data_IF_531159538868
#
_entry.id   IF_531159538868
#
_cell.length_a   1.000
_cell.length_b   1.000
_cell.length_c   1.000
_cell.angle_alpha   90.00
_cell.angle_beta   90.00
_cell.angle_gamma   90.00
#
_symmetry.space_group_name_H-M   'P 1'
#
loop_
_entity.id
_entity.type
_entity.pdbx_description
1 polymer ?
#
# COMPACT_ATOMS: atom_id res chain seq x y z
N UNK A 1 -26.52 -33.29 31.82
CA UNK A 1 -25.70 -33.91 33.16
C UNK A 1 -24.41 -33.82 33.13
N UNK A 2 -23.61 -33.43 34.08
CA UNK A 2 -22.64 -33.82 35.25
C UNK A 2 -21.60 -33.58 34.49
N UNK A 3 -20.73 -33.18 34.55
CA UNK A 3 -20.43 -32.25 36.26
C UNK A 3 -19.19 -32.82 36.60
N UNK A 4 -18.47 -32.09 37.21
CA UNK A 4 -16.87 -31.46 38.28
C UNK A 4 -15.53 -32.71 37.38
N UNK A 5 -14.29 -31.90 37.20
CA UNK A 5 -13.82 -30.82 38.54
C UNK A 5 -13.60 -31.49 39.54
N UNK A 6 -11.99 -30.97 39.51
CA UNK A 6 -11.03 -30.82 40.56
C UNK A 6 -10.09 -32.21 41.18
N UNK A 7 -8.82 -31.26 41.49
CA UNK A 7 -7.57 -31.73 41.61
C UNK A 7 -7.25 -31.48 43.46
N UNK A 8 -6.16 -32.69 43.87
CA UNK A 8 -5.26 -32.12 45.51
C UNK A 8 -4.09 -33.42 44.89
N UNK A 9 -2.74 -32.71 45.33
CA UNK A 9 -1.96 -32.85 46.30
C UNK A 9 -1.91 -33.77 47.03
N UNK A 10 -0.38 -34.43 47.73
CA UNK A 10 0.62 -34.26 47.68
C UNK A 10 1.44 -34.89 48.88
N UNK A 11 2.83 -34.77 48.52
CA UNK A 11 4.19 -35.39 49.64
C UNK A 11 4.11 -36.53 50.10
N UNK A 12 4.81 -37.76 50.65
CA UNK A 12 6.03 -37.16 50.75
C UNK A 12 7.21 -38.46 51.07
N UNK A 13 7.98 -39.23 50.75
CA UNK A 13 9.07 -39.56 51.45
C UNK A 13 10.38 -40.62 50.74
N UNK A 14 11.44 -40.39 50.73
CA UNK A 14 12.97 -40.31 50.89
C UNK A 14 13.21 -41.54 51.01
N UNK A 15 14.73 -42.00 50.78
CA UNK A 15 15.88 -41.70 50.48
C UNK A 15 16.69 -42.52 50.90
N UNK A 16 18.36 -42.46 49.91
CA UNK A 16 19.32 -42.13 50.21
C UNK A 16 20.57 -42.92 48.63
N UNK A 17 21.38 -42.76 48.17
CA UNK A 17 22.51 -41.66 48.44
C UNK A 17 23.78 -42.10 48.95
N UNK A 18 24.80 -41.96 47.76
CA UNK A 18 26.23 -42.25 48.13
C UNK A 18 26.53 -43.12 47.26
N UNK A 19 27.84 -42.03 46.70
CA UNK A 19 28.99 -42.74 45.86
C UNK A 19 29.98 -42.48 44.56
N UNK A 20 30.55 -41.65 44.91
CA UNK A 20 31.69 -40.90 43.87
C UNK A 20 32.60 -41.59 43.70
N UNK A 21 33.73 -41.60 42.48
CA UNK A 21 34.27 -42.47 41.52
C UNK A 21 35.73 -42.95 41.95
N UNK A 22 36.40 -44.16 40.92
CA UNK A 22 37.68 -44.17 40.38
C UNK A 22 38.21 -44.66 39.33
N UNK A 23 38.94 -44.06 38.35
CA UNK A 23 39.61 -44.62 37.24
C UNK A 23 40.60 -45.63 37.99
N UNK A 24 41.41 -46.52 36.34
CA UNK A 24 41.11 -47.18 35.23
C UNK A 24 42.17 -48.42 35.26
N UNK A 25 42.23 -49.43 34.96
CA UNK A 25 42.59 -50.45 34.69
C UNK A 25 42.66 -50.87 33.62
N UNK A 26 44.50 -50.72 33.20
CA UNK A 26 44.93 -50.82 31.65
C UNK A 26 45.13 -52.49 31.58
N UNK A 27 45.16 -53.14 30.17
CA UNK A 27 44.78 -54.64 29.89
C UNK A 27 45.89 -55.74 29.84
N UNK A 28 44.91 -56.83 29.72
CA UNK A 28 45.74 -57.84 28.94
C UNK A 28 45.84 -58.14 27.69
N UNK A 29 46.52 -58.67 26.89
CA UNK A 29 46.86 -58.49 25.29
C UNK A 29 46.70 -59.95 25.09
N UNK A 30 45.82 -60.40 23.91
CA UNK A 30 46.04 -61.08 22.47
C UNK A 30 45.50 -62.57 23.02
N UNK A 31 44.46 -63.04 22.60
CA UNK A 31 44.97 -64.21 21.62
C UNK A 31 43.90 -64.67 20.22
N UNK A 32 44.01 -65.00 19.48
CA UNK A 32 43.18 -65.01 17.99
C UNK A 32 42.03 -66.40 18.03
N UNK A 33 41.00 -66.57 18.02
CA UNK A 33 40.32 -67.25 17.29
C UNK A 33 39.60 -66.80 16.26
N UNK A 34 39.61 -67.40 14.95
CA UNK A 34 38.57 -66.99 14.02
C UNK A 34 37.04 -67.18 14.18
N UNK A 35 36.17 -66.45 13.76
CA UNK A 35 35.05 -66.97 12.92
C UNK A 35 34.50 -65.65 12.49
N UNK A 36 34.16 -65.99 10.81
CA UNK A 36 33.42 -64.99 9.81
C UNK A 36 32.83 -63.56 9.69
N UNK A 37 33.28 -63.26 8.67
CA UNK A 37 32.77 -62.24 7.75
C UNK A 37 31.44 -62.41 7.73
N UNK A 38 30.74 -60.94 7.56
CA UNK A 38 29.92 -60.04 6.69
C UNK A 38 30.61 -59.30 6.25
N UNK A 39 31.22 -59.07 5.11
CA UNK A 39 31.20 -57.72 4.13
C UNK A 39 30.14 -56.67 4.66
N UNK A 40 30.72 -55.76 5.33
CA UNK A 40 29.91 -54.45 5.11
C UNK A 40 29.69 -53.81 3.83
N UNK A 41 28.09 -53.20 3.62
CA UNK A 41 27.85 -52.74 2.27
C UNK A 41 28.84 -51.43 2.39
N UNK A 42 29.61 -51.32 1.53
CA UNK A 42 30.44 -50.01 1.65
C UNK A 42 28.86 -48.91 1.07
N UNK A 43 28.59 -47.70 2.06
CA UNK A 43 27.56 -46.87 1.49
C UNK A 43 28.17 -46.05 0.57
N UNK A 44 27.29 -46.78 -0.86
CA UNK A 44 27.00 -46.01 -1.95
C UNK A 44 27.23 -44.27 -2.06
N UNK A 45 28.17 -43.43 -2.53
CA UNK A 45 28.54 -42.27 -2.69
C UNK A 45 27.14 -41.23 -2.83
N UNK A 46 26.36 -41.05 -2.54
CA UNK A 46 25.46 -39.88 -2.35
C UNK A 46 25.92 -39.42 -3.87
N UNK A 47 24.65 -39.46 -4.75
CA UNK A 47 24.66 -39.24 -6.30
C UNK A 47 25.24 -37.65 -6.11
N UNK A 48 26.79 -37.10 -6.79
CA UNK A 48 26.97 -36.09 -7.21
C UNK A 48 25.78 -35.45 -7.76
N UNK A 49 25.60 -34.93 -6.92
CA UNK A 49 24.52 -33.72 -7.66
C UNK A 49 24.73 -33.28 -8.85
N UNK A 50 24.14 -33.46 -9.89
CA UNK A 50 24.23 -33.26 -11.62
C UNK A 50 24.27 -31.87 -12.09
N UNK A 51 25.89 -31.82 -12.12
CA UNK A 51 26.15 -30.28 -11.92
C UNK A 51 25.76 -30.16 -13.19
N UNK A 52 24.95 -30.31 -14.40
CA UNK A 52 24.96 -29.95 -16.07
C UNK A 52 23.52 -29.81 -16.42
N UNK A 53 22.87 -28.99 -15.42
CA UNK A 53 21.32 -28.66 -15.98
C UNK A 53 21.35 -27.78 -16.29
N UNK A 54 20.82 -27.17 -17.40
CA UNK A 54 20.23 -26.14 -18.22
C UNK A 54 19.33 -25.75 -17.89
N UNK A 55 19.13 -24.38 -17.24
CA UNK A 55 17.78 -23.87 -17.44
C UNK A 55 17.60 -22.55 -18.21
N UNK A 56 16.64 -22.78 -18.82
CA UNK A 56 16.10 -21.70 -19.95
C UNK A 56 15.06 -21.23 -19.49
N UNK A 57 14.36 -20.01 -18.89
CA UNK A 57 13.61 -19.12 -18.24
C UNK A 57 13.16 -17.91 -19.41
N UNK A 58 11.60 -17.95 -20.22
CA UNK A 58 11.16 -17.19 -20.89
C UNK A 58 10.00 -17.02 -20.06
N UNK A 59 9.84 -15.41 -20.38
CA UNK A 59 8.66 -14.76 -19.80
C UNK A 59 8.35 -13.48 -20.70
N UNK A 60 7.29 -13.64 -20.67
CA UNK A 60 6.62 -12.20 -21.55
C UNK A 60 5.06 -12.31 -20.79
N UNK A 61 4.79 -11.00 -20.78
CA UNK A 61 3.60 -10.47 -19.89
C UNK A 61 3.37 -8.91 -20.27
N UNK A 62 1.42 -8.82 -20.36
CA UNK A 62 0.97 -7.83 -20.80
C UNK A 62 0.81 -7.29 -19.07
N UNK A 63 0.75 -5.66 -18.63
CA UNK A 63 0.44 -5.39 -17.74
C UNK A 63 -0.59 -4.27 -18.15
N UNK A 64 -1.65 -3.74 -17.53
CA UNK A 64 -2.47 -2.38 -17.33
C UNK A 64 -1.70 -0.88 -17.09
N UNK A 65 -1.99 -0.17 -17.27
CA UNK A 65 -1.28 1.39 -16.26
C UNK A 65 -1.38 1.39 -14.76
N UNK A 66 -2.23 0.09 -13.96
CA UNK A 66 -2.34 -0.19 -12.88
C UNK A 66 -1.00 -0.97 -12.19
N UNK A 67 -0.49 -1.72 -13.05
CA UNK A 67 0.15 -3.05 -12.80
C UNK A 67 -0.52 -4.37 -12.96
N UNK A 68 -1.79 -4.46 -13.14
CA UNK A 68 -3.03 -5.10 -13.31
C UNK A 68 -2.16 -6.25 -14.42
N UNK A 69 -2.37 -8.01 -13.95
CA UNK A 69 -1.85 -8.30 -14.84
C UNK A 69 -2.94 -8.42 -16.56
N UNK A 70 -2.89 -8.56 -17.95
CA UNK A 70 -3.81 -8.80 -18.64
C UNK A 70 -3.53 -10.17 -19.26
N UNK A 71 -2.43 -10.49 -19.51
CA UNK A 71 -1.97 -11.70 -20.54
C UNK A 71 -0.48 -12.07 -20.03
N UNK A 72 -0.29 -13.39 -19.09
CA UNK A 72 1.29 -13.63 -19.03
C UNK A 72 1.53 -15.32 -19.39
N UNK A 73 2.93 -15.40 -20.12
CA UNK A 73 3.30 -16.84 -20.79
C UNK A 73 4.60 -17.00 -20.46
N UNK A 74 4.95 -17.97 -19.31
CA UNK A 74 5.81 -18.28 -18.80
C UNK A 74 5.90 -19.95 -19.21
N UNK A 75 7.60 -19.57 -19.92
CA UNK A 75 8.10 -21.01 -20.30
C UNK A 75 9.34 -21.08 -19.45
N UNK A 76 9.40 -22.22 -18.76
CA UNK A 76 10.72 -22.78 -18.29
C UNK A 76 11.19 -24.26 -18.90
N UNK A 77 12.64 -24.43 -19.13
CA UNK A 77 13.05 -26.19 -19.62
C UNK A 77 13.98 -25.59 -19.13
N UNK A 78 14.23 -26.94 -18.28
CA UNK A 78 15.06 -28.03 -17.59
C UNK A 78 15.72 -28.88 -18.35
N UNK A 79 16.66 -28.63 -18.97
CA UNK A 79 17.38 -30.43 -19.52
C UNK A 79 18.47 -31.34 -18.54
N UNK A 80 17.55 -31.73 -17.87
CA UNK A 80 18.47 -33.09 -16.66
C UNK A 80 18.90 -34.00 -17.70
N UNK A 81 20.26 -34.67 -17.65
CA UNK A 81 20.83 -35.57 -17.96
C UNK A 81 20.12 -36.76 -18.85
N UNK A 82 18.95 -36.99 -17.48
CA UNK A 82 18.19 -38.37 -17.73
C UNK A 82 16.73 -38.13 -18.59
N UNK A 83 16.37 -36.98 -18.07
CA UNK A 83 14.73 -36.45 -18.77
C UNK A 83 14.74 -35.21 -18.55
N UNK A 84 14.76 -34.76 -19.74
CA UNK A 84 14.02 -33.14 -19.64
C UNK A 84 12.81 -32.69 -19.29
N UNK A 85 12.56 -31.62 -18.72
CA UNK A 85 11.41 -31.22 -18.19
C UNK A 85 10.88 -29.52 -18.85
N UNK A 86 9.95 -29.82 -19.39
CA UNK A 86 9.50 -28.48 -19.73
C UNK A 86 8.10 -28.18 -19.27
N UNK A 87 8.09 -26.77 -18.58
CA UNK A 87 6.92 -26.26 -17.94
C UNK A 87 6.75 -25.00 -18.40
N UNK A 88 4.98 -24.68 -18.83
CA UNK A 88 4.77 -23.71 -19.50
C UNK A 88 3.73 -23.62 -18.28
N UNK A 89 3.39 -22.05 -18.01
CA UNK A 89 2.22 -21.49 -16.83
C UNK A 89 1.62 -20.44 -17.81
N UNK A 90 0.51 -20.47 -18.50
CA UNK A 90 -0.38 -19.49 -19.06
C UNK A 90 -1.03 -18.62 -18.26
N UNK A 91 -1.00 -17.51 -18.12
CA UNK A 91 -2.20 -16.62 -17.36
C UNK A 91 -2.78 -15.60 -17.64
N UNK A 92 -4.08 -16.09 -18.33
CA UNK A 92 -4.99 -14.89 -19.28
C UNK A 92 -6.41 -13.92 -18.21
N UNK A 93 -6.08 -12.98 -18.38
CA UNK A 93 -7.63 -12.44 -17.75
C UNK A 93 -8.61 -12.77 -18.67
N UNK A 94 -10.07 -13.31 -18.20
CA UNK A 94 -10.88 -13.43 -18.96
C UNK A 94 -12.13 -12.89 -18.33
N UNK A 95 -12.64 -11.98 -18.50
CA UNK A 95 -14.17 -11.37 -17.78
C UNK A 95 -13.59 -11.03 -16.43
N UNK A 96 -14.17 -11.70 -14.94
CA UNK A 96 -13.93 -11.04 -13.93
C UNK A 96 -13.49 -12.50 -13.02
N UNK A 97 -12.23 -12.97 -14.28
CA UNK A 97 -11.23 -14.25 -14.14
C UNK A 97 -9.89 -14.77 -14.19
N UNK A 98 -9.10 -14.74 -13.79
CA UNK A 98 -7.66 -15.43 -13.79
C UNK A 98 -7.58 -16.53 -14.14
N UNK A 99 -7.49 -17.11 -15.63
CA UNK A 99 -7.70 -17.88 -15.90
C UNK A 99 -5.82 -18.70 -16.18
N UNK A 100 -5.78 -19.87 -15.34
CA UNK A 100 -4.13 -20.14 -15.18
C UNK A 100 -4.20 -21.64 -15.76
N UNK A 101 -3.50 -22.07 -17.06
CA UNK A 101 -3.13 -23.09 -17.80
C UNK A 101 -1.92 -23.69 -17.39
N UNK A 102 -1.26 -24.85 -16.96
CA UNK A 102 -0.37 -25.59 -16.95
C UNK A 102 0.05 -26.24 -17.19
N UNK A 103 0.93 -26.71 -17.54
CA UNK A 103 1.84 -27.84 -18.57
C UNK A 103 2.80 -28.46 -18.12
N UNK A 104 3.39 -29.26 -17.85
CA UNK A 104 4.14 -30.08 -17.31
C UNK A 104 4.75 -31.05 -18.11
N UNK A 105 6.27 -31.16 -19.26
CA UNK A 105 6.27 -31.93 -19.84
C UNK A 105 7.54 -33.17 -19.45
N UNK A 106 7.17 -34.34 -19.19
CA UNK A 106 8.33 -34.77 -18.81
C UNK A 106 8.81 -36.22 -19.35
N UNK A 107 9.94 -35.99 -19.72
CA UNK A 107 10.09 -37.06 -21.17
C UNK A 107 8.80 -37.38 -22.22
N UNK A 108 8.11 -38.01 -22.42
CA UNK A 108 7.12 -38.54 -23.01
C UNK A 108 5.75 -37.92 -22.60
N UNK A 109 5.86 -38.00 -21.25
CA UNK A 109 4.26 -37.69 -20.40
C UNK A 109 4.24 -35.91 -20.34
N UNK A 110 2.91 -35.59 -20.30
CA UNK A 110 2.73 -34.31 -20.41
C UNK A 110 1.61 -34.05 -19.38
N UNK A 111 1.64 -33.62 -18.32
CA UNK A 111 0.76 -32.95 -17.48
C UNK A 111 -0.10 -31.41 -17.67
N UNK A 112 -1.14 -31.60 -17.66
CA UNK A 112 -1.59 -30.29 -17.98
C UNK A 112 -3.05 -29.80 -16.78
N UNK A 113 -2.62 -28.91 -15.78
CA UNK A 113 -3.74 -28.79 -14.94
C UNK A 113 -4.15 -27.05 -15.26
N UNK A 114 -5.73 -26.85 -15.45
CA UNK A 114 -6.29 -25.69 -15.52
C UNK A 114 -6.90 -25.31 -14.46
N UNK A 115 -6.65 -24.28 -13.71
CA UNK A 115 -7.08 -23.62 -12.90
C UNK A 115 -7.72 -21.93 -12.96
N UNK A 116 -8.82 -21.48 -11.77
CA UNK A 116 -9.67 -19.94 -12.36
C UNK A 116 -9.72 -19.45 -10.75
N UNK A 117 -9.46 -18.24 -11.45
CA UNK A 117 -9.54 -17.72 -9.43
C UNK A 117 -10.54 -16.22 -9.94
N UNK A 118 -11.80 -15.93 -8.99
CA UNK A 118 -12.29 -15.10 -9.16
C UNK A 118 -11.58 -13.53 -9.29
N UNK A 119 -11.85 -12.52 -10.20
CA UNK A 119 -10.57 -11.10 -9.74
C UNK A 119 -11.07 -10.67 -8.59
N UNK A 120 -12.45 -10.69 -7.88
CA UNK A 120 -12.05 -9.82 -6.80
C UNK A 120 -11.35 -10.66 -5.61
N UNK A 121 -10.61 -12.12 -6.14
CA UNK A 121 -10.16 -12.40 -4.92
C UNK A 121 -8.43 -12.29 -5.07
N UNK A 122 -7.94 -11.89 -6.06
CA UNK A 122 -6.54 -11.62 -6.73
C UNK A 122 -6.47 -10.05 -6.56
N UNK A 123 -7.04 -9.38 -5.86
CA UNK A 123 -6.38 -8.20 -5.29
C UNK A 123 -5.27 -8.11 -4.94
N UNK A 124 -4.33 -6.96 -5.16
CA UNK A 124 -3.03 -7.02 -5.03
C UNK A 124 -2.16 -8.24 -5.33
N UNK A 125 -2.44 -9.12 -6.39
CA UNK A 125 -1.81 -10.16 -6.75
C UNK A 125 -0.43 -9.40 -7.72
N UNK A 126 0.04 -10.01 -7.24
CA UNK A 126 1.89 -9.34 -8.30
C UNK A 126 2.54 -10.68 -9.08
N UNK A 127 2.16 -10.66 -10.79
CA UNK A 127 2.44 -11.86 -11.44
C UNK A 127 4.05 -11.70 -11.89
N UNK A 128 4.36 -12.51 -12.21
CA UNK A 128 5.74 -12.81 -12.77
C UNK A 128 6.66 -11.15 -13.51
N UNK A 129 5.37 -10.71 -14.72
CA UNK A 129 6.12 -9.23 -15.42
C UNK A 129 5.99 -8.25 -14.10
N UNK A 130 5.03 -8.48 -13.33
CA UNK A 130 4.38 -7.43 -12.62
C UNK A 130 5.98 -7.37 -11.42
N UNK A 131 6.08 -8.36 -10.74
CA UNK A 131 7.49 -8.77 -9.84
C UNK A 131 8.59 -7.87 -10.45
N UNK A 132 8.69 -8.19 -12.31
CA UNK A 132 10.02 -7.55 -12.53
C UNK A 132 10.03 -6.29 -12.45
N UNK A 133 8.73 -5.46 -12.38
CA UNK A 133 8.94 -4.15 -12.55
C UNK A 133 8.87 -3.62 -11.27
N UNK A 134 8.12 -4.25 -9.99
CA UNK A 134 8.11 -4.10 -8.58
C UNK A 134 10.01 -3.89 -8.67
N UNK A 135 11.08 -4.99 -8.96
CA UNK A 135 12.28 -5.39 -8.51
C UNK A 135 12.76 -4.40 -9.17
N UNK A 136 12.63 -3.58 -10.12
CA UNK A 136 13.35 -2.28 -11.24
C UNK A 136 12.72 -1.24 -9.90
N UNK A 137 11.98 -1.18 -9.34
CA UNK A 137 11.30 -0.06 -8.36
C UNK A 137 12.56 0.06 -7.20
N UNK A 138 12.31 -1.24 -6.69
CA UNK A 138 12.85 -1.33 -5.51
C UNK A 138 14.68 -1.05 -5.89
N UNK A 139 15.09 -1.60 -6.75
CA UNK A 139 16.42 -1.51 -7.19
C UNK A 139 17.03 -0.37 -7.27
N UNK A 140 15.87 1.18 -8.19
CA UNK A 140 16.30 2.25 -8.44
C UNK A 140 16.23 3.27 -6.94
N UNK A 141 14.84 2.98 -6.24
CA UNK A 141 15.09 3.42 -4.80
C UNK A 141 16.27 3.08 -4.27
N UNK A 142 17.15 2.04 -4.40
CA UNK A 142 17.92 1.48 -3.21
C UNK A 142 16.97 1.00 -1.99
N UNK A 143 16.05 0.29 -1.67
CA UNK A 143 15.46 0.07 -0.83
C UNK A 143 14.27 -0.58 -1.15
N UNK A 144 13.73 -1.73 -0.01
CA UNK A 144 13.29 -2.87 0.15
C UNK A 144 11.76 -2.42 1.48
N UNK A 145 10.63 -2.17 0.65
CA UNK A 145 9.68 -1.96 1.82
C UNK A 145 10.06 -2.82 2.75
N UNK A 146 9.39 -2.27 4.39
CA UNK A 146 9.37 -2.59 5.36
C UNK A 146 7.88 -3.90 5.14
N UNK A 147 8.20 -5.17 5.50
CA UNK A 147 7.12 -6.22 5.23
C UNK A 147 6.39 -5.97 4.12
N UNK A 148 7.23 -5.85 2.99
CA UNK A 148 6.51 -6.18 1.48
C UNK A 148 6.20 -7.57 1.23
N UNK A 149 4.86 -7.68 1.30
CA UNK A 149 4.59 -9.11 1.40
C UNK A 149 3.21 -8.90 0.54
N UNK A 150 2.86 -9.67 -0.73
CA UNK A 150 2.42 -9.96 -2.07
C UNK A 150 1.70 -10.86 -2.48
N UNK A 151 0.39 -11.05 -2.87
CA UNK A 151 0.22 -12.50 -3.03
C UNK A 151 0.45 -12.75 -4.54
N UNK A 152 0.67 -13.69 -4.82
CA UNK A 152 1.38 -14.45 -6.24
C UNK A 152 0.83 -15.61 -6.34
N UNK A 153 1.52 -16.45 -7.17
CA UNK A 153 1.22 -18.03 -7.38
C UNK A 153 2.84 -18.64 -7.35
N UNK A 154 2.58 -19.76 -6.54
CA UNK A 154 4.00 -20.69 -6.66
C UNK A 154 3.99 -21.49 -7.91
N UNK A 155 4.84 -22.66 -7.98
CA UNK A 155 5.45 -23.47 -9.20
C UNK A 155 3.92 -24.43 -9.50
N UNK A 156 2.98 -24.37 -9.12
CA UNK A 156 2.06 -25.34 -9.41
C UNK A 156 0.78 -24.60 -9.78
N UNK A 157 0.53 -23.08 -9.61
CA UNK A 157 -0.06 -22.25 -9.70
C UNK A 157 -1.32 -22.01 -8.81
N UNK A 158 -1.38 -22.29 -7.57
CA UNK A 158 -1.67 -22.01 -7.02
C UNK A 158 -1.60 -20.44 -6.12
N UNK A 159 -2.75 -19.83 -5.44
CA UNK A 159 -2.05 -18.60 -5.14
C UNK A 159 -1.67 -18.75 -3.61
N UNK A 160 -0.65 -17.66 -3.62
CA UNK A 160 -0.15 -18.42 -2.09
C UNK A 160 0.52 -16.65 -1.86
N UNK A 161 1.74 -15.99 -0.94
CA UNK A 161 2.45 -15.20 -0.92
C UNK A 161 3.66 -14.80 -1.29
N UNK A 162 4.09 -13.84 -1.30
CA UNK A 162 5.83 -13.49 -1.80
C UNK A 162 6.25 -12.56 -0.90
N UNK A 163 7.60 -13.10 -0.08
CA UNK A 163 7.68 -11.93 0.75
C UNK A 163 9.23 -11.12 0.24
N UNK A 164 9.85 -9.74 0.28
CA UNK A 164 11.00 -9.29 -0.17
C UNK A 164 12.32 -9.34 1.03
N UNK A 165 13.12 -9.21 0.43
CA UNK A 165 14.18 -8.88 1.56
C UNK A 165 15.55 -8.20 0.75
N UNK A 166 15.85 -6.80 1.77
CA UNK A 166 16.98 -6.26 0.88
C UNK A 166 18.60 -7.09 1.77
N UNK A 167 19.38 -7.40 0.95
CA UNK A 167 20.46 -8.51 0.83
C UNK A 167 21.41 -7.55 0.83
N UNK A 168 21.38 -6.06 0.60
CA UNK A 168 22.72 -4.97 0.42
C UNK A 168 22.78 -4.82 -1.15
N UNK A 169 24.20 -4.49 -1.15
CA UNK A 169 24.88 -4.43 -2.30
C UNK A 169 26.41 -5.32 -2.46
N UNK A 170 26.74 -5.29 -3.59
CA UNK A 170 27.56 -6.29 -3.96
C UNK A 170 28.38 -5.76 -5.18
N UNK A 171 29.59 -5.75 -5.54
CA UNK A 171 30.07 -6.00 -6.82
C UNK A 171 30.60 -6.51 -7.24
N UNK A 172 29.73 -6.86 -9.18
CA UNK A 172 29.69 -7.71 -9.48
C UNK A 172 30.69 -7.28 -11.36
N UNK A 173 31.18 -8.39 -11.45
CA UNK A 173 31.66 -8.28 -13.00
C UNK A 173 30.69 -8.91 -13.58
N UNK A 174 30.96 -8.00 -14.75
CA UNK A 174 30.19 -7.91 -16.17
C UNK A 174 31.19 -8.08 -17.33
N UNK A 175 31.53 -9.02 -18.01
CA UNK A 175 32.27 -9.01 -19.26
C UNK A 175 33.72 -8.30 -18.41
N UNK A 176 34.20 -7.09 -18.74
CA UNK A 176 35.06 -6.02 -18.34
C UNK A 176 35.13 -5.61 -17.44
N UNK A 177 33.73 -4.82 -17.11
CA UNK A 177 33.64 -3.86 -16.24
C UNK A 177 32.96 -4.50 -14.81
N UNK A 178 32.89 -3.57 -13.83
CA UNK A 178 32.87 -3.70 -12.50
C UNK A 178 31.04 -2.96 -12.33
N UNK A 179 30.68 -3.15 -11.82
CA UNK A 179 29.33 -2.76 -11.38
C UNK A 179 28.72 -3.34 -10.32
N UNK A 180 28.46 -2.10 -9.29
CA UNK A 180 27.51 -2.47 -8.17
C UNK A 180 26.39 -2.64 -8.50
N UNK A 181 25.78 -3.73 -7.60
CA UNK A 181 24.60 -4.17 -8.09
C UNK A 181 23.85 -4.78 -6.65
N UNK A 182 22.23 -3.77 -6.32
CA UNK A 182 21.42 -4.15 -5.14
C UNK A 182 20.95 -5.74 -5.03
N UNK A 183 20.54 -5.97 -4.08
CA UNK A 183 20.15 -7.63 -4.21
C UNK A 183 19.06 -7.54 -2.97
N UNK A 184 18.12 -7.96 -3.98
CA UNK A 184 16.99 -8.03 -3.10
C UNK A 184 16.55 -9.87 -3.51
N UNK A 185 16.07 -10.32 -1.93
CA UNK A 185 15.53 -11.49 -2.06
C UNK A 185 14.26 -12.10 -2.13
N UNK A 186 13.49 -12.10 -3.13
CA UNK A 186 12.53 -12.65 -3.35
C UNK A 186 12.23 -14.25 -2.51
N UNK A 187 10.85 -14.36 -1.36
CA UNK A 187 10.39 -16.38 -1.37
C UNK A 187 9.36 -16.17 -1.39
N UNK A 188 8.59 -17.07 -2.14
CA UNK A 188 7.43 -17.33 -2.34
C UNK A 188 7.45 -19.17 -1.47
N UNK A 189 5.91 -18.55 -0.88
CA UNK A 189 5.75 -19.03 -0.03
C UNK A 189 4.73 -19.99 0.32
N UNK A 190 4.66 -21.57 -0.61
CA UNK A 190 3.85 -22.69 -1.22
C UNK A 190 3.32 -22.95 0.19
N UNK A 191 1.94 -23.17 0.79
CA UNK A 191 1.42 -24.05 1.14
C UNK A 191 1.45 -25.28 1.64
N UNK A 192 1.31 -25.99 0.45
CA UNK A 192 1.90 -27.20 0.52
C UNK A 192 3.21 -27.62 0.00
N UNK A 193 4.00 -26.72 -0.90
CA UNK A 193 5.37 -27.15 -1.19
C UNK A 193 6.14 -26.17 -0.07
N UNK A 194 7.46 -26.92 -0.14
CA UNK A 194 8.77 -25.87 0.43
C UNK A 194 8.64 -24.28 -0.05
N UNK A 195 8.88 -23.42 0.58
CA UNK A 195 9.51 -22.14 0.02
C UNK A 195 10.48 -22.27 -0.54
N UNK A 196 10.45 -21.24 -1.44
CA UNK A 196 11.57 -20.82 -2.77
C UNK A 196 11.83 -19.56 -3.10
N UNK A 197 13.17 -19.16 -2.59
CA UNK A 197 13.93 -18.09 -2.78
C UNK A 197 14.51 -18.00 -4.21
N UNK A 198 14.73 -17.15 -4.04
CA UNK A 198 15.25 -16.22 -5.59
C UNK A 198 15.99 -14.74 -5.20
N UNK A 199 16.84 -15.03 -5.67
CA UNK A 199 18.25 -13.44 -5.32
C UNK A 199 18.16 -12.99 -6.41
N UNK A 200 17.71 -11.85 -7.08
CA UNK A 200 17.63 -11.05 -8.07
C UNK A 200 18.79 -9.73 -7.75
N UNK A 201 19.90 -9.67 -8.60
CA UNK A 201 21.10 -8.96 -8.61
C UNK A 201 20.55 -7.61 -9.53
N UNK A 202 19.94 -6.29 -8.81
CA UNK A 202 19.88 -5.45 -10.00
C UNK A 202 20.56 -4.32 -10.09
N UNK A 203 20.76 -3.43 -10.93
CA UNK A 203 21.68 -2.19 -11.46
C UNK A 203 21.14 -1.04 -10.96
N UNK A 204 22.06 0.03 -10.61
CA UNK A 204 21.32 1.30 -10.12
C UNK A 204 20.32 1.70 -11.50
N UNK A 205 20.05 1.27 -12.78
CA UNK A 205 19.21 2.45 -12.90
C UNK A 205 17.74 0.86 -13.18
N UNK A 206 18.25 -0.39 -12.72
CA UNK A 206 16.83 -0.96 -12.38
C UNK A 206 16.84 -2.25 -13.37
N UNK A 207 17.93 -1.79 -14.03
CA UNK A 207 18.12 -3.50 -15.07
C UNK A 207 18.74 -4.69 -14.28
N UNK A 208 17.94 -6.52 -14.76
CA UNK A 208 18.14 -7.19 -14.00
C UNK A 208 20.10 -7.70 -14.85
N UNK A 209 20.61 -7.87 -13.56
CA UNK A 209 21.94 -8.37 -13.89
C UNK A 209 22.40 -10.03 -13.39
N UNK A 210 22.07 -10.42 -12.36
CA UNK A 210 21.84 -12.06 -12.13
C UNK A 210 20.18 -12.07 -11.51
N UNK A 211 20.41 -13.16 -11.68
CA UNK A 211 19.41 -14.48 -10.88
C UNK A 211 19.53 -15.63 -10.54
N UNK A 212 19.44 -15.38 -8.93
CA UNK A 212 20.27 -17.32 -8.56
C UNK A 212 18.75 -17.61 -7.41
N UNK A 213 18.43 -19.00 -8.46
CA UNK A 213 17.59 -20.06 -7.55
C UNK A 213 18.27 -20.41 -6.22
N UNK A 214 18.02 -19.93 -4.35
CA UNK A 214 18.53 -20.54 -3.50
C UNK A 214 18.20 -21.98 -3.32
N UNK A 215 19.43 -22.89 -3.34
CA UNK A 215 19.32 -24.13 -3.29
C UNK A 215 19.93 -25.02 -4.55
N UNK A 216 19.68 -24.18 -5.83
CA UNK A 216 20.33 -24.63 -7.12
C UNK A 216 21.68 -23.88 -7.74
N UNK A 217 22.05 -25.04 -8.38
CA UNK A 217 23.80 -24.40 -8.60
C UNK A 217 23.79 -23.32 -9.75
N UNK A 218 22.82 -23.23 -10.89
CA UNK A 218 22.35 -22.66 -11.88
C UNK A 218 22.14 -21.38 -11.38
N UNK A 219 22.84 -20.35 -12.23
CA UNK A 219 22.29 -19.01 -12.20
C UNK A 219 22.40 -18.25 -13.75
N UNK A 220 21.63 -17.52 -13.73
CA UNK A 220 21.16 -16.50 -14.85
C UNK A 220 22.06 -15.34 -14.96
N UNK A 221 23.30 -14.83 -15.30
CA UNK A 221 23.57 -13.73 -15.51
C UNK A 221 24.27 -13.14 -16.87
N UNK A 222 23.47 -12.00 -17.27
CA UNK A 222 23.88 -11.34 -18.32
C UNK A 222 25.54 -11.29 -18.35
N UNK A 223 25.44 -11.47 -20.05
CA UNK A 223 27.31 -11.43 -20.43
C UNK A 223 27.60 -9.83 -20.32
N UNK A 224 27.00 -9.11 -21.26
CA UNK A 224 27.14 -8.13 -21.58
C UNK A 224 26.59 -6.63 -20.90
N UNK A 225 27.31 -5.72 -20.51
CA UNK A 225 26.80 -4.22 -19.97
C UNK A 225 25.74 -4.10 -20.57
N UNK A 226 24.51 -3.54 -19.95
CA UNK A 226 23.23 -2.77 -20.75
C UNK A 226 23.72 -1.51 -20.61
N UNK A 227 22.90 -0.92 -21.70
CA UNK A 227 23.35 0.81 -21.57
C UNK A 227 22.24 1.36 -20.61
N UNK A 228 22.78 1.87 -19.63
CA UNK A 228 22.60 1.89 -18.29
C UNK A 228 21.60 3.11 -18.71
N UNK A 229 20.70 3.73 -18.32
CA UNK A 229 19.19 4.45 -18.13
C UNK A 229 20.17 6.36 -17.27
N UNK A 230 20.52 7.43 -17.89
CA UNK A 230 20.94 8.42 -17.69
C UNK A 230 19.54 8.77 -16.28
N UNK A 231 19.36 9.12 -15.48
CA UNK A 231 19.17 9.51 -14.59
C UNK A 231 18.45 10.48 -14.74
N UNK A 232 17.25 10.64 -15.35
CA UNK A 232 16.02 11.25 -15.38
C UNK A 232 15.79 11.77 -14.32
N UNK A 233 16.78 13.16 -14.65
CA UNK A 233 16.04 14.46 -13.84
C UNK A 233 14.65 14.73 -14.03
N UNK A 234 13.98 14.54 -12.81
CA UNK A 234 12.60 14.94 -12.42
C UNK A 234 12.17 15.94 -12.71
N UNK A 235 11.77 16.50 -13.60
CA UNK A 235 11.66 18.18 -14.08
C UNK A 235 10.46 18.65 -12.87
N UNK A 236 11.12 19.54 -12.10
CA UNK A 236 9.99 19.86 -11.10
C UNK A 236 8.60 20.22 -11.59
N UNK A 237 7.06 19.52 -11.19
CA UNK A 237 6.05 19.95 -11.45
C UNK A 237 6.29 21.23 -11.94
N UNK A 238 5.76 21.29 -12.96
CA UNK A 238 5.81 22.70 -13.49
C UNK A 238 5.00 23.60 -12.53
N UNK A 239 5.30 24.96 -11.45
CA UNK A 239 4.26 25.62 -10.89
C UNK A 239 3.47 26.59 -11.62
N UNK A 240 2.50 26.21 -12.16
CA UNK A 240 1.58 27.48 -12.83
C UNK A 240 1.17 28.02 -11.56
N UNK A 241 1.78 29.50 -11.80
CA UNK A 241 1.14 30.21 -11.43
C UNK A 241 -0.33 30.53 -11.14
N UNK A 242 -1.12 30.79 -10.42
CA UNK A 242 -2.55 31.01 -10.18
C UNK A 242 -3.16 32.03 -10.94
N UNK A 243 -3.17 31.69 -12.23
CA UNK A 243 -3.92 33.66 -12.72
C UNK A 243 -4.75 34.60 -12.07
N UNK A 244 -5.01 35.37 -11.77
CA UNK A 244 -6.32 36.00 -11.34
C UNK A 244 -7.12 35.66 -11.65
N UNK A 245 -8.80 35.39 -11.18
CA UNK A 245 -9.94 34.86 -11.82
C UNK A 245 -10.61 36.10 -11.88
N UNK A 246 -9.80 36.87 -13.28
CA UNK A 246 -11.02 37.65 -13.77
C UNK A 246 -12.17 37.22 -14.19
N UNK A 247 -13.15 36.81 -13.76
CA UNK A 247 -14.31 36.15 -13.90
C UNK A 247 -15.55 37.43 -15.22
N UNK A 248 -15.34 38.14 -15.52
CA UNK A 248 -16.09 39.66 -15.87
C UNK A 248 -15.67 39.20 -17.57
N UNK A 249 -14.06 38.73 -17.52
CA UNK A 249 -13.84 38.68 -18.79
C UNK A 249 -14.01 37.05 -19.60
N UNK A 250 -14.34 36.28 -18.49
CA UNK A 250 -14.44 34.89 -19.08
C UNK A 250 -15.92 34.97 -19.51
N UNK A 251 -16.19 34.46 -20.40
CA UNK A 251 -17.39 34.26 -20.71
C UNK A 251 -18.79 33.32 -20.83
N UNK A 252 -18.03 31.83 -20.10
CA UNK A 252 -18.74 31.61 -19.45
C UNK A 252 -18.94 31.51 -17.80
N UNK A 253 -17.87 32.09 -17.18
CA UNK A 253 -18.42 32.50 -15.84
C UNK A 253 -18.89 34.20 -15.80
N UNK A 254 -18.86 34.66 -16.35
CA UNK A 254 -19.96 35.69 -16.35
C UNK A 254 -21.45 35.74 -16.83
N UNK A 255 -21.74 34.32 -17.62
CA UNK A 255 -22.84 33.66 -17.61
C UNK A 255 -23.38 33.31 -16.74
N UNK A 256 -22.48 32.21 -15.85
CA UNK A 256 -22.99 31.84 -14.72
C UNK A 256 -23.33 32.23 -14.14
N UNK A 257 -22.40 33.37 -13.67
CA UNK A 257 -23.11 34.75 -12.68
C UNK A 257 -24.30 35.75 -12.65
N UNK A 258 -24.52 35.57 -14.27
CA UNK A 258 -25.95 36.38 -14.54
C UNK A 258 -27.00 35.42 -14.23
N UNK A 259 -26.85 33.99 -15.13
CA UNK A 259 -27.67 33.49 -14.24
C UNK A 259 -27.97 32.95 -13.05
N UNK A 260 -27.48 33.32 -12.06
CA UNK A 260 -27.16 33.01 -10.31
C UNK A 260 -28.26 33.84 -9.92
N UNK A 261 -27.27 35.37 -10.27
CA UNK A 261 -27.64 36.56 -10.13
C UNK A 261 -29.56 37.11 -10.06
N UNK A 262 -29.68 36.16 -11.78
CA UNK A 262 -31.32 36.40 -12.00
C UNK A 262 -32.11 35.46 -10.93
N UNK A 263 -31.71 34.39 -11.04
CA UNK A 263 -32.03 33.35 -9.76
C UNK A 263 -32.63 33.54 -8.87
N UNK A 264 -31.65 34.38 -8.32
CA UNK A 264 -32.00 35.29 -6.78
C UNK A 264 -32.68 35.86 -6.78
N UNK A 265 -32.68 37.19 -8.05
CA UNK A 265 -33.45 37.95 -7.67
C UNK A 265 -35.08 37.51 -7.81
N UNK A 266 -35.39 36.64 -8.91
CA UNK A 266 -36.92 35.64 -8.77
C UNK A 266 -37.10 35.22 -7.51
N UNK A 267 -35.87 34.61 -6.83
CA UNK A 267 -36.22 33.95 -5.50
C UNK A 267 -36.83 35.03 -4.56
N UNK A 268 -36.39 36.22 -4.63
CA UNK A 268 -36.53 36.75 -3.49
C UNK A 268 -37.92 37.80 -3.97
N UNK A 269 -37.95 38.05 -5.52
CA UNK A 269 -39.38 38.24 -5.49
C UNK A 269 -40.89 37.64 -5.11
N UNK A 270 -40.23 36.52 -5.53
CA UNK A 270 -41.44 35.23 -4.68
C UNK A 270 -41.50 35.61 -3.13
N UNK A 271 -40.37 35.37 -2.84
CA UNK A 271 -40.00 35.29 -1.11
C UNK A 271 -41.13 36.47 -0.97
N UNK A 272 -41.02 37.61 -1.10
CA UNK A 272 -41.91 38.93 -0.58
C UNK A 272 -43.32 38.95 -1.47
N UNK A 273 -43.43 38.45 -2.16
CA UNK A 273 -45.05 37.84 -2.89
C UNK A 273 -45.45 37.37 -1.92
N UNK A 274 -45.16 35.84 -1.57
CA UNK A 274 -45.89 34.89 -0.61
C UNK A 274 -45.65 35.29 1.26
N UNK A 275 -44.98 36.63 1.21
CA UNK A 275 -44.93 37.06 2.61
C UNK A 275 -45.21 38.28 2.69
N UNK A 276 -46.15 39.00 2.70
CA UNK A 276 -46.54 40.10 2.77
C UNK A 276 -46.85 40.81 3.91
N UNK A 277 -46.51 40.12 4.54
CA UNK A 277 -46.52 40.75 6.29
C UNK A 277 -45.06 41.09 6.41
N UNK A 278 -44.24 40.51 5.73
CA UNK A 278 -42.67 40.77 5.52
C UNK A 278 -42.12 42.53 4.78
N UNK A 279 -43.59 42.31 4.08
CA UNK A 279 -43.02 43.74 3.86
C UNK A 279 -43.87 44.45 4.06
N UNK A 280 -45.24 44.61 4.84
CA UNK A 280 -46.18 45.95 5.68
C UNK A 280 -44.69 45.85 7.07
N UNK A 281 -44.24 44.51 7.73
CA UNK A 281 -43.28 45.14 8.83
C UNK A 281 -42.00 45.52 8.07
N UNK A 282 -41.63 46.10 7.04
CA UNK A 282 -40.62 46.89 6.58
C UNK A 282 -41.34 48.35 6.11
N UNK A 283 -42.90 48.40 5.87
CA UNK A 283 -43.24 49.70 5.41
C UNK A 283 -43.56 50.36 6.51
N UNK A 284 -43.79 49.67 7.45
CA UNK A 284 -44.38 50.15 8.75
C UNK A 284 -43.11 50.38 9.53
N UNK A 285 -41.82 50.20 9.70
CA UNK A 285 -40.93 50.40 9.88
C UNK A 285 -40.12 51.61 9.06
N UNK A 286 -40.66 51.97 7.89
CA UNK A 286 -39.89 53.29 7.22
C UNK A 286 -41.01 54.42 7.59
N UNK A 287 -42.24 54.30 7.69
CA UNK A 287 -43.37 54.99 8.12
C UNK A 287 -42.90 55.76 9.36
N UNK A 288 -42.64 54.81 10.29
CA UNK A 288 -42.22 55.04 12.13
C UNK A 288 -40.92 56.03 11.91
N UNK A 289 -39.89 55.60 10.89
CA UNK A 289 -38.86 56.20 10.67
C UNK A 289 -38.57 57.28 10.44
N UNK A 290 -39.71 57.39 9.48
CA UNK A 290 -39.75 59.20 8.76
C UNK A 290 -40.48 59.73 9.45
N UNK A 291 -41.88 59.59 10.30
CA UNK A 291 -41.93 60.08 11.49
C UNK A 291 -41.73 60.59 12.51
N UNK A 292 -40.74 59.76 13.09
CA UNK A 292 -40.24 60.27 14.61
C UNK A 292 -39.06 60.71 14.36
N UNK A 293 -38.59 60.64 12.97
CA UNK A 293 -36.53 61.07 12.54
C UNK A 293 -35.60 60.95 13.61
N UNK A 294 -35.53 59.49 14.12
CA UNK A 294 -34.58 59.43 15.26
C UNK A 294 -32.82 59.84 15.03
N UNK A 295 -32.20 60.55 15.86
CA UNK A 295 -31.05 60.55 15.25
C UNK A 295 -29.97 59.78 15.21
N UNK A 296 -30.59 58.37 16.41
CA UNK A 296 -30.14 56.62 15.89
C UNK A 296 -30.84 55.98 15.41
N UNK A 297 -31.03 55.89 13.80
CA UNK A 297 -31.75 54.59 13.34
C UNK A 297 -31.16 53.32 13.56
N UNK A 298 -30.23 53.23 13.90
CA UNK A 298 -29.55 51.57 14.36
C UNK A 298 -30.28 51.05 15.64
N UNK A 299 -30.24 51.86 16.56
CA UNK A 299 -30.94 51.80 17.65
C UNK A 299 -32.31 51.38 17.73
N UNK A 300 -33.14 52.55 16.89
CA UNK A 300 -34.50 52.82 16.57
C UNK A 300 -34.53 50.96 15.88
N UNK A 301 -33.91 50.84 14.87
CA UNK A 301 -34.33 49.35 14.16
C UNK A 301 -34.23 48.07 15.03
N UNK A 302 -33.38 48.20 15.79
CA UNK A 302 -32.89 47.23 16.87
C UNK A 302 -34.42 46.99 17.84
N UNK A 303 -34.89 48.22 18.62
CA UNK A 303 -35.79 48.48 19.10
C UNK A 303 -37.63 47.68 18.59
N UNK A 304 -37.17 48.03 17.34
CA UNK A 304 -38.72 48.20 16.15
C UNK A 304 -38.92 46.92 15.31
N UNK A 305 -37.31 46.18 15.25
CA UNK A 305 -37.24 44.53 14.76
C UNK A 305 -37.32 43.63 16.29
N UNK A 306 -36.63 43.92 17.70
CA UNK A 306 -36.57 43.30 18.36
C UNK A 306 -37.92 42.11 19.06
N UNK A 307 -39.05 42.71 19.04
CA UNK A 307 -40.06 41.98 19.40
C UNK A 307 -40.23 40.75 18.36
N UNK A 308 -39.72 40.79 16.92
CA UNK A 308 -40.15 39.69 16.37
C UNK A 308 -39.03 38.21 16.17
N UNK A 309 -38.45 38.79 17.52
CA UNK A 309 -37.13 37.89 17.35
C UNK A 309 -37.59 36.57 18.17
N UNK A 310 -37.70 35.70 17.82
CA UNK A 310 -38.22 34.67 19.54
C UNK A 310 -37.30 34.04 20.18
N UNK A 311 -36.16 34.38 20.27
CA UNK A 311 -34.97 33.91 20.91
C UNK A 311 -34.53 35.23 22.00
N UNK A 312 -35.47 36.15 22.23
CA UNK A 312 -35.54 37.36 23.16
C UNK A 312 -36.21 37.13 24.09
N UNK A 313 -35.86 37.23 25.63
CA UNK A 313 -36.68 37.51 26.63
C UNK A 313 -37.19 38.56 26.31
N UNK A 314 -38.81 38.95 26.81
CA UNK A 314 -39.75 40.13 26.62
C UNK A 314 -39.48 40.96 27.12
N UNK A 315 -39.28 41.96 26.40
CA UNK A 315 -38.96 43.36 26.92
C UNK A 315 -40.02 43.90 26.88
N UNK A 316 -40.51 45.06 27.46
CA UNK A 316 -41.85 45.70 27.21
C UNK A 316 -41.67 46.58 26.18
N UNK A 317 -42.89 46.98 25.26
CA UNK A 317 -43.39 47.16 24.29
C UNK A 317 -42.61 48.81 24.08
N UNK A 318 -41.83 49.26 23.14
CA UNK A 318 -41.53 51.29 22.85
C UNK A 318 -42.01 51.82 23.48
N UNK A 319 -40.98 52.16 24.70
CA UNK A 319 -40.60 53.23 25.39
C UNK A 319 -39.74 54.42 25.13
N UNK A 320 -40.04 55.56 24.35
CA UNK A 320 -39.05 56.37 24.57
C UNK A 320 -38.05 56.18 23.46
N UNK A 321 -38.27 57.68 22.43
CA UNK A 321 -37.13 57.72 21.05
C UNK A 321 -35.33 58.08 22.22
N UNK A 322 -35.41 58.27 23.04
CA UNK A 322 -33.69 58.64 23.67
C UNK A 322 -33.16 57.58 24.57
N UNK A 323 -33.05 56.46 24.39
CA UNK A 323 -32.70 55.27 24.95
C UNK A 323 -31.45 54.80 24.86
N UNK A 324 -30.28 55.10 24.86
CA UNK A 324 -28.92 54.89 25.18
C UNK A 324 -28.67 53.21 24.37
N UNK A 325 -27.85 53.75 23.11
CA UNK A 325 -28.13 52.69 22.14
C UNK A 325 -27.23 51.12 23.18
N UNK A 326 -27.61 49.73 22.94
CA UNK A 326 -26.80 48.74 23.80
C UNK A 326 -25.93 48.31 22.98
N UNK A 327 -25.62 49.03 21.37
CA UNK A 327 -24.07 48.97 21.02
C UNK A 327 -23.35 49.68 20.92
N UNK A 328 -23.51 51.12 21.52
CA UNK A 328 -22.73 51.89 21.78
C UNK A 328 -21.81 51.81 23.17
N UNK A 329 -20.51 51.78 23.19
CA UNK A 329 -19.90 51.16 24.29
C UNK A 329 -19.48 52.97 24.84
N UNK A 330 -20.11 53.20 25.85
CA UNK A 330 -19.74 54.36 27.07
C UNK A 330 -18.32 55.03 26.61
N UNK A 331 -18.03 55.42 25.23
CA UNK A 331 -16.62 56.45 25.64
C UNK A 331 -15.98 57.08 26.77
N UNK A 332 -15.16 56.89 26.89
CA UNK A 332 -14.73 57.63 28.46
C UNK A 332 -14.94 58.99 28.57
N UNK A 333 -15.51 60.32 29.68
CA UNK A 333 -15.44 61.21 29.69
C UNK A 333 -13.93 61.55 29.43
N UNK A 334 -13.80 62.75 28.50
CA UNK A 334 -12.47 63.47 27.93
C UNK A 334 -12.51 64.24 28.75
N UNK A 335 -11.32 64.33 30.03
CA UNK A 335 -11.06 64.99 31.45
C UNK A 335 -10.79 66.45 31.09
N UNK A 336 -11.40 67.09 32.01
CA UNK A 336 -11.44 68.84 31.79
C UNK A 336 -9.84 69.52 31.94
N UNK A 337 -9.33 69.49 30.78
CA UNK A 337 -8.34 70.10 30.90
C UNK A 337 -7.81 71.72 30.94
N UNK A 338 -8.10 72.37 31.34
CA UNK A 338 -7.77 73.81 32.32
C UNK A 338 -5.96 74.43 31.37
N UNK A 339 -6.47 75.14 30.47
CA UNK A 339 -5.06 75.84 29.51
C UNK A 339 -4.96 77.11 29.23
N UNK A 340 -4.22 78.36 30.33
CA UNK A 340 -4.37 79.44 30.11
C UNK A 340 -3.70 80.11 29.17
N UNK A 341 -3.84 80.77 28.64
CA UNK A 341 -3.22 82.10 27.28
C UNK A 341 -4.09 83.50 27.43
#
# INVERSE_FOLDING_TARGET
>A
MSSKVHSTGGKRTAGAGGGDPLLPSNPPRGSRTKDHQPSGVEGLPFPEANAEAINFLSSLGHLSEKLELMEQHNHEFIKFFILPMERKMSLLKEDDQLAVTRSIKEGEEVKTAMTSFPWSSIKGFVSEAANLVLLRVMAWRRMVPSNARFLALDTEGKLCYSTYQDLGFQTIQVDQKQAEVFIVEQTVHSEEGIPMSCQYYLLSDGHLAKRIQVGSPGCCIITKMPILREVDEIEPRPVFEKKPLVWEEDMELYTKFLERKEELRLGHASYLRQHPEAHALISDFLLFLLLRQPEDVVTFAAEFFGPFDPRRPSSPGLGSSNRPSPFRSLEPEGDAGCGAG
#
